data_IF_614596414279
#
_entry.id   IF_614596414279
#
_cell.length_a   1.000
_cell.length_b   1.000
_cell.length_c   1.000
_cell.angle_alpha   90.00
_cell.angle_beta   90.00
_cell.angle_gamma   90.00
#
_symmetry.space_group_name_H-M   'P 1'
#
loop_
_entity.id
_entity.type
_entity.pdbx_description
1 polymer ?
#
# COMPACT_ATOMS: atom_id res chain seq x y z
N UNK A 1 -4.39 -21.14 -22.73
CA UNK A 1 -2.96 -21.60 -21.98
C UNK A 1 -3.42 -22.46 -20.87
N UNK A 2 -2.37 -23.68 -20.78
CA UNK A 2 -2.65 -24.46 -19.70
C UNK A 2 -1.35 -24.21 -18.31
N UNK A 3 -1.65 -24.56 -17.29
CA UNK A 3 -1.13 -24.84 -15.74
C UNK A 3 -0.54 -25.82 -15.46
N UNK A 4 0.63 -25.93 -15.71
CA UNK A 4 1.61 -27.59 -15.43
C UNK A 4 2.54 -27.15 -14.38
N UNK A 5 2.35 -26.29 -13.40
CA UNK A 5 3.73 -26.35 -12.36
C UNK A 5 2.93 -27.18 -11.44
N UNK A 6 4.26 -28.16 -10.38
CA UNK A 6 4.10 -29.08 -9.89
C UNK A 6 3.86 -30.20 -9.73
N UNK A 7 2.87 -30.88 -8.64
CA UNK A 7 2.64 -32.43 -8.85
C UNK A 7 1.15 -32.23 -8.01
N UNK A 8 0.50 -33.03 -8.10
CA UNK A 8 -1.12 -33.45 -7.57
C UNK A 8 -1.13 -34.47 -6.75
N UNK A 9 -1.44 -34.68 -5.60
CA UNK A 9 -2.15 -35.97 -4.82
C UNK A 9 -3.40 -35.97 -4.95
N UNK A 10 -3.99 -37.00 -5.39
CA UNK A 10 -5.98 -37.02 -5.33
C UNK A 10 -5.69 -38.28 -4.34
N UNK A 11 -7.35 -38.80 -3.60
CA UNK A 11 -7.79 -39.35 -2.85
C UNK A 11 -8.66 -40.37 -3.98
N UNK A 12 -8.87 -41.58 -4.00
CA UNK A 12 -10.28 -42.05 -4.57
C UNK A 12 -11.44 -41.65 -3.98
N UNK A 13 -12.12 -41.15 -4.37
CA UNK A 13 -13.90 -40.70 -4.12
C UNK A 13 -13.63 -39.42 -3.30
N UNK A 14 -12.75 -38.65 -3.36
CA UNK A 14 -12.33 -37.69 -2.61
C UNK A 14 -12.32 -36.22 -3.54
N UNK A 15 -12.92 -35.52 -3.43
CA UNK A 15 -13.23 -33.94 -4.27
C UNK A 15 -11.98 -33.17 -4.04
N UNK A 16 -11.02 -33.56 -2.81
CA UNK A 16 -9.80 -32.51 -2.48
C UNK A 16 -8.35 -33.19 -3.40
N UNK A 17 -7.69 -31.92 -3.99
CA UNK A 17 -6.74 -31.75 -4.55
C UNK A 17 -5.57 -31.51 -4.46
N UNK A 18 -4.31 -32.34 -3.78
CA UNK A 18 -3.21 -31.19 -3.11
C UNK A 18 -2.22 -31.39 -3.61
N UNK A 19 -1.67 -29.71 -4.20
CA UNK A 19 -0.23 -29.97 -4.49
C UNK A 19 0.91 -29.64 -3.93
N UNK A 20 2.19 -30.06 -4.80
CA UNK A 20 2.67 -29.97 -4.37
C UNK A 20 3.82 -28.71 -5.35
N UNK A 21 4.41 -27.77 -5.24
CA UNK A 21 5.45 -26.89 -5.15
C UNK A 21 4.15 -26.07 -6.47
N UNK A 22 3.38 -26.24 -6.25
CA UNK A 22 1.83 -25.43 -6.96
C UNK A 22 1.55 -24.22 -6.68
N UNK A 23 1.07 -23.26 -7.01
CA UNK A 23 1.16 -21.64 -6.71
C UNK A 23 -0.36 -21.14 -7.27
N UNK A 24 -1.55 -22.28 -7.28
CA UNK A 24 -2.94 -22.09 -7.73
C UNK A 24 -3.50 -20.62 -7.18
N UNK A 25 -3.31 -19.98 -6.08
CA UNK A 25 -3.76 -19.12 -5.68
C UNK A 25 -3.35 -17.20 -6.32
N UNK A 26 -2.46 -17.63 -7.06
CA UNK A 26 -1.74 -16.46 -7.47
C UNK A 26 -2.30 -16.80 -9.08
N UNK A 27 -3.22 -15.35 -9.26
CA UNK A 27 -3.14 -14.97 -10.13
C UNK A 27 -3.44 -14.71 -11.57
N UNK A 28 -1.80 -14.23 -11.25
CA UNK A 28 -1.03 -14.11 -13.07
C UNK A 28 -0.62 -15.99 -13.66
N UNK A 29 -1.10 -16.99 -12.93
CA UNK A 29 -1.58 -18.32 -13.41
C UNK A 29 -3.06 -18.42 -13.90
N UNK A 30 -3.96 -17.73 -13.72
CA UNK A 30 -5.38 -17.76 -13.70
C UNK A 30 -5.79 -18.69 -13.68
N UNK A 31 -5.33 -20.25 -12.28
CA UNK A 31 -6.33 -20.87 -12.11
C UNK A 31 -7.84 -20.54 -11.22
N UNK A 32 -8.85 -20.76 -11.26
CA UNK A 32 -10.15 -20.12 -10.58
C UNK A 32 -11.17 -21.48 -10.53
N UNK A 33 -12.43 -21.08 -9.99
CA UNK A 33 -13.50 -21.86 -9.95
C UNK A 33 -13.92 -22.35 -11.35
N UNK A 34 -14.60 -22.79 -11.94
CA UNK A 34 -14.89 -22.97 -13.51
C UNK A 34 -13.72 -23.73 -14.49
N UNK A 35 -12.50 -23.73 -14.06
CA UNK A 35 -11.74 -24.01 -14.75
C UNK A 35 -11.02 -25.94 -14.83
N UNK A 36 -10.96 -26.60 -15.97
CA UNK A 36 -10.99 -27.90 -16.49
C UNK A 36 -9.49 -28.31 -15.37
N UNK A 37 -9.35 -29.13 -14.84
CA UNK A 37 -8.36 -29.68 -14.30
C UNK A 37 -8.47 -31.44 -15.69
N UNK A 38 -7.24 -32.19 -15.69
CA UNK A 38 -6.54 -32.53 -16.52
C UNK A 38 -6.07 -33.82 -15.26
N UNK A 39 -6.98 -34.37 -15.10
CA UNK A 39 -6.01 -35.89 -13.43
C UNK A 39 -5.43 -36.62 -14.60
N UNK A 40 -4.98 -37.59 -13.49
CA UNK A 40 -3.45 -38.83 -14.11
C UNK A 40 -4.84 -39.70 -14.53
N UNK A 41 -5.87 -40.32 -14.26
CA UNK A 41 -7.00 -40.81 -14.92
C UNK A 41 -7.80 -41.00 -16.52
N UNK A 42 -6.51 -39.49 -17.21
CA UNK A 42 -7.26 -39.21 -18.04
C UNK A 42 -8.46 -38.51 -18.34
N UNK A 43 -9.40 -38.47 -17.24
CA UNK A 43 -10.71 -37.84 -17.24
C UNK A 43 -10.32 -36.10 -16.62
N UNK A 44 -11.21 -35.59 -17.38
CA UNK A 44 -11.50 -34.19 -16.82
C UNK A 44 -12.37 -33.84 -15.62
N UNK A 45 -11.90 -33.03 -14.54
CA UNK A 45 -12.61 -32.70 -13.86
C UNK A 45 -12.69 -31.09 -13.21
N UNK A 46 -13.82 -30.47 -13.19
CA UNK A 46 -13.95 -29.41 -12.62
C UNK A 46 -13.68 -28.65 -11.42
N UNK A 47 -12.76 -27.34 -11.36
CA UNK A 47 -12.28 -26.63 -10.38
C UNK A 47 -13.51 -26.31 -9.87
N UNK A 48 -14.00 -27.29 -8.23
CA UNK A 48 -15.33 -25.95 -8.09
C UNK A 48 -14.55 -24.86 -7.14
N UNK A 49 -13.67 -25.35 -6.36
CA UNK A 49 -12.92 -23.38 -5.64
C UNK A 49 -11.18 -24.13 -5.80
N UNK A 50 -10.68 -22.89 -5.73
CA UNK A 50 -9.21 -23.01 -4.94
C UNK A 50 -9.38 -22.33 -4.00
N UNK A 51 -8.32 -23.08 -2.68
CA UNK A 51 -8.81 -23.28 -1.72
C UNK A 51 -7.24 -22.33 -0.78
N UNK A 52 -5.96 -23.10 -1.68
CA UNK A 52 -5.12 -22.20 -1.76
C UNK A 52 -3.59 -22.28 -2.63
N UNK A 53 -2.63 -21.90 -2.63
CA UNK A 53 -1.69 -22.60 -3.81
C UNK A 53 -1.41 -23.68 -3.70
N UNK A 54 -1.39 -24.61 -2.68
CA UNK A 54 -1.57 -26.24 -3.01
C UNK A 54 -2.52 -26.96 -2.55
N UNK A 55 -3.74 -26.23 -2.69
CA UNK A 55 -5.18 -26.98 -2.45
C UNK A 55 -6.40 -26.32 -3.45
N UNK A 56 -7.31 -27.40 -3.90
CA UNK A 56 -8.21 -26.95 -5.01
C UNK A 56 -9.79 -28.32 -4.44
N UNK A 57 -10.53 -28.19 -4.57
CA UNK A 57 -11.68 -28.66 -4.36
C UNK A 57 -12.45 -28.72 -5.84
N UNK A 58 -12.51 -30.20 -6.55
CA UNK A 58 -13.19 -30.52 -7.61
C UNK A 58 -14.91 -30.12 -7.12
N UNK A 59 -15.62 -30.11 -7.98
CA UNK A 59 -17.29 -30.40 -8.61
C UNK A 59 -17.41 -31.52 -8.01
N UNK A 60 -16.87 -32.67 -8.51
CA UNK A 60 -16.98 -34.15 -8.80
C UNK A 60 -16.35 -34.98 -8.09
N UNK A 61 -16.29 -35.85 -7.03
CA UNK A 61 -15.30 -36.70 -6.82
C UNK A 61 -14.34 -37.33 -7.85
N UNK A 62 -12.85 -37.38 -7.53
CA UNK A 62 -12.21 -37.76 -8.05
C UNK A 62 -12.63 -39.61 -8.77
N UNK A 63 -12.68 -39.98 -9.64
CA UNK A 63 -13.24 -41.49 -9.87
C UNK A 63 -11.98 -42.26 -10.28
N UNK A 64 -10.60 -41.85 -10.08
CA UNK A 64 -9.58 -42.77 -10.45
C UNK A 64 -8.75 -43.56 -8.82
N UNK A 65 -8.16 -44.18 -8.89
CA UNK A 65 -7.59 -44.90 -8.24
C UNK A 65 -6.94 -43.73 -7.38
N UNK A 66 -6.55 -43.58 -6.06
CA UNK A 66 -5.89 -42.76 -5.50
C UNK A 66 -4.17 -43.03 -5.97
N UNK A 67 -3.94 -41.78 -6.35
CA UNK A 67 -2.49 -41.75 -6.63
C UNK A 67 -2.10 -40.37 -6.17
N UNK A 68 -0.84 -40.10 -5.75
CA UNK A 68 0.10 -39.02 -5.59
C UNK A 68 1.32 -38.89 -6.24
N UNK A 69 1.98 -37.49 -5.62
CA UNK A 69 3.05 -37.17 -7.18
C UNK A 69 3.21 -36.83 -8.55
N UNK A 70 1.67 -36.99 -9.01
CA UNK A 70 0.95 -37.06 -10.23
C UNK A 70 1.17 -35.89 -10.90
N UNK A 71 1.65 -36.02 -12.34
CA UNK A 71 1.73 -34.76 -13.38
C UNK A 71 0.14 -34.44 -13.85
N UNK A 72 -0.57 -33.32 -13.61
CA UNK A 72 -1.46 -32.39 -14.25
C UNK A 72 -1.64 -31.67 -15.19
N UNK A 73 -2.72 -31.34 -15.82
CA UNK A 73 -2.79 -29.67 -16.40
C UNK A 73 -3.91 -28.62 -15.92
N UNK A 74 -4.26 -28.01 -15.63
CA UNK A 74 -5.61 -27.39 -15.73
C UNK A 74 -5.74 -25.97 -16.73
N UNK A 75 -6.58 -26.05 -17.58
CA UNK A 75 -6.84 -25.28 -18.94
C UNK A 75 -7.50 -24.09 -18.08
N UNK A 76 -6.60 -22.97 -17.70
CA UNK A 76 -6.79 -21.60 -17.59
C UNK A 76 -7.67 -20.32 -18.52
N UNK A 77 -7.20 -20.89 -19.57
CA UNK A 77 -7.53 -19.95 -20.66
C UNK A 77 -8.07 -20.77 -21.66
N UNK A 78 -9.62 -20.73 -22.77
CA UNK A 78 -9.07 -21.40 -23.75
C UNK A 78 -8.06 -20.32 -24.92
N UNK A 79 -7.62 -20.59 -25.74
CA UNK A 79 -6.68 -19.32 -27.11
C UNK A 79 -8.01 -19.52 -27.95
N UNK A 80 -7.67 -18.07 -28.08
CA UNK A 80 -9.08 -17.55 -29.06
C UNK A 80 -10.34 -16.82 -28.46
N UNK A 81 -10.73 -16.38 -27.11
CA UNK A 81 -11.84 -15.62 -26.62
C UNK A 81 -11.61 -14.04 -26.68
N UNK A 82 -12.05 -13.58 -27.42
CA UNK A 82 -12.16 -12.31 -27.95
C UNK A 82 -12.83 -11.31 -26.33
N UNK A 83 -13.85 -12.50 -25.49
CA UNK A 83 -14.68 -11.35 -24.59
C UNK A 83 -13.19 -11.19 -23.40
N UNK A 84 -12.45 -11.95 -23.05
CA UNK A 84 -11.70 -11.81 -21.80
C UNK A 84 -10.48 -10.85 -22.09
N UNK A 85 -10.26 -10.67 -23.15
CA UNK A 85 -9.66 -9.41 -24.06
C UNK A 85 -10.18 -8.27 -23.27
N UNK A 86 -11.70 -8.27 -24.39
CA UNK A 86 -12.52 -7.50 -23.70
C UNK A 86 -12.27 -7.22 -22.18
N UNK A 87 -12.66 -8.14 -21.32
CA UNK A 87 -12.54 -8.04 -19.89
C UNK A 87 -11.76 -7.45 -19.37
N UNK A 88 -10.14 -7.70 -19.89
CA UNK A 88 -8.99 -7.56 -19.44
C UNK A 88 -8.75 -5.92 -19.75
N UNK A 89 -9.22 -5.56 -20.52
CA UNK A 89 -9.16 -4.20 -21.43
C UNK A 89 -9.89 -3.00 -20.71
N UNK A 90 -11.12 -3.90 -20.06
CA UNK A 90 -12.25 -2.99 -19.47
C UNK A 90 -11.55 -3.13 -17.86
N UNK A 91 -10.67 -3.67 -17.77
CA UNK A 91 -10.68 -3.74 -16.11
C UNK A 91 -9.11 -2.69 -16.29
N UNK A 92 -8.56 -3.14 -17.26
CA UNK A 92 -7.23 -1.96 -17.47
C UNK A 92 -7.67 -0.47 -17.75
N UNK A 93 -8.53 0.05 -18.40
CA UNK A 93 -9.36 0.90 -18.48
C UNK A 93 -9.47 1.45 -17.52
N UNK A 94 -10.64 0.60 -16.38
CA UNK A 94 -10.69 1.26 -14.92
C UNK A 94 -10.31 1.38 -13.95
N UNK A 95 -8.79 0.80 -14.16
CA UNK A 95 -8.06 0.74 -13.35
C UNK A 95 -7.31 1.95 -13.83
N UNK A 96 -6.86 2.70 -14.78
CA UNK A 96 -6.15 3.68 -15.02
C UNK A 96 -7.18 5.12 -14.75
N UNK A 97 -8.52 4.70 -15.20
CA UNK A 97 -9.30 6.12 -14.73
C UNK A 97 -9.42 5.92 -13.12
N UNK A 98 -9.03 5.25 -12.40
CA UNK A 98 -9.52 4.60 -10.84
C UNK A 98 -7.66 6.03 -10.38
N UNK A 99 -6.88 5.30 -11.20
CA UNK A 99 -5.51 6.02 -10.97
C UNK A 99 -5.52 7.87 -11.10
N UNK A 100 -6.01 7.74 -12.29
CA UNK A 100 -6.27 9.54 -12.70
C UNK A 100 -7.01 10.28 -11.46
N UNK A 101 -8.25 9.66 -11.28
CA UNK A 101 -8.94 10.34 -10.46
C UNK A 101 -8.33 10.42 -9.05
N UNK A 102 -7.41 9.57 -8.54
CA UNK A 102 -6.45 9.48 -7.02
C UNK A 102 -5.37 10.53 -7.56
N UNK A 103 -5.09 10.56 -8.77
CA UNK A 103 -4.03 11.56 -9.36
C UNK A 103 -4.71 13.28 -8.65
N UNK A 104 -5.49 13.37 -9.64
CA UNK A 104 -5.93 14.60 -9.81
C UNK A 104 -6.64 15.46 -8.23
N UNK A 105 -7.17 14.36 -7.54
CA UNK A 105 -7.58 14.71 -5.70
C UNK A 105 -6.54 14.94 -5.40
N UNK A 106 -5.44 14.10 -5.51
CA UNK A 106 -4.56 14.57 -4.51
C UNK A 106 -3.83 15.94 -4.92
N UNK A 107 -3.95 16.68 -6.14
CA UNK A 107 -3.49 17.66 -6.53
C UNK A 107 -4.12 18.54 -6.17
N UNK A 108 -5.33 18.52 -6.30
CA UNK A 108 -6.14 19.57 -5.71
C UNK A 108 -6.83 19.16 -4.35
N UNK A 109 -6.72 18.35 -3.83
CA UNK A 109 -7.76 18.01 -2.22
C UNK A 109 -6.69 18.72 -0.94
N UNK A 110 -7.69 18.93 -0.22
CA UNK A 110 -7.06 19.84 0.74
C UNK A 110 -6.82 19.17 2.67
N UNK A 111 -6.47 18.34 2.21
CA UNK A 111 -6.15 17.45 3.51
C UNK A 111 -5.10 16.33 3.14
N UNK A 112 -5.49 15.25 3.75
CA UNK A 112 -5.27 13.85 4.07
C UNK A 112 -6.03 12.90 2.74
N UNK A 113 -5.65 12.21 1.95
CA UNK A 113 -6.19 11.62 1.31
C UNK A 113 -5.49 9.68 1.40
N UNK A 114 -6.34 9.05 1.13
CA UNK A 114 -6.03 7.58 1.33
C UNK A 114 -6.08 6.80 -0.11
N UNK A 115 -5.49 5.79 -0.28
CA UNK A 115 -4.95 5.49 -1.42
C UNK A 115 -5.61 3.79 -1.18
N UNK A 116 -6.03 2.49 -1.84
CA UNK A 116 -6.17 1.54 -1.98
C UNK A 116 -4.67 0.92 -2.93
N UNK A 117 -3.94 0.33 -2.53
CA UNK A 117 -3.15 -0.47 -3.33
C UNK A 117 -3.93 -1.66 -3.79
N UNK A 118 -3.02 -2.01 -4.82
CA UNK A 118 -3.12 -3.24 -5.67
C UNK A 118 -2.85 -4.67 -4.73
N UNK A 119 -2.61 -4.36 -3.81
CA UNK A 119 -2.78 -5.44 -2.56
C UNK A 119 -3.43 -5.65 -1.66
N UNK A 120 -4.52 -4.66 -1.71
CA UNK A 120 -5.21 -4.11 -0.65
C UNK A 120 -5.06 -3.27 0.44
N UNK A 121 -4.01 -3.17 0.32
CA UNK A 121 -3.54 -1.86 1.70
C UNK A 121 -4.38 -0.43 1.37
N UNK A 122 -4.32 0.34 2.32
CA UNK A 122 -4.66 1.39 2.68
C UNK A 122 -3.27 2.40 3.08
N UNK A 123 -3.09 3.35 1.88
CA UNK A 123 -1.87 4.11 2.01
C UNK A 123 -2.20 5.94 2.15
N UNK A 124 -2.08 6.32 3.41
CA UNK A 124 -2.49 7.67 3.79
C UNK A 124 -1.54 8.16 3.82
N UNK A 125 -1.71 9.81 2.44
CA UNK A 125 -0.60 10.55 1.98
C UNK A 125 -1.54 12.13 1.99
N UNK A 126 -0.69 13.14 2.92
CA UNK A 126 -0.99 14.85 2.63
C UNK A 126 -1.49 15.17 1.18
N UNK A 127 -2.19 15.84 0.93
CA UNK A 127 -2.27 16.35 -0.39
C UNK A 127 -1.29 17.50 -0.83
N UNK A 128 -1.06 17.80 -1.89
CA UNK A 128 0.11 18.98 -2.59
C UNK A 128 -0.35 19.84 -1.63
N UNK A 129 -1.68 20.74 -1.42
CA UNK A 129 -2.38 21.69 -0.76
C UNK A 129 -1.60 21.79 0.81
N UNK A 130 -1.61 20.32 1.32
CA UNK A 130 -1.54 19.95 2.89
C UNK A 130 0.20 20.23 3.00
N UNK A 131 0.90 19.31 1.85
CA UNK A 131 2.14 19.59 2.39
C UNK A 131 2.60 20.96 1.85
N UNK A 132 2.03 21.87 1.09
CA UNK A 132 2.29 23.08 0.89
C UNK A 132 2.08 24.41 2.44
N UNK A 133 1.02 23.94 2.44
CA UNK A 133 0.66 24.66 4.30
C UNK A 133 1.53 24.00 5.31
N UNK A 134 1.94 22.42 5.51
CA UNK A 134 2.89 21.64 6.39
C UNK A 134 4.39 22.24 6.18
N UNK A 135 4.97 22.09 5.41
CA UNK A 135 6.20 22.76 4.89
C UNK A 135 6.93 23.94 5.07
N UNK A 136 7.06 24.19 6.37
CA UNK A 136 8.12 25.54 6.88
C UNK A 136 9.32 25.74 6.54
N UNK A 137 9.95 24.81 6.21
CA UNK A 137 11.27 24.69 6.28
C UNK A 137 12.54 23.99 5.75
N UNK A 138 12.28 24.16 4.31
CA UNK A 138 13.58 23.85 3.46
C UNK A 138 14.11 24.61 2.43
N UNK A 139 13.60 25.64 2.34
CA UNK A 139 14.33 26.75 1.46
C UNK A 139 15.17 27.47 2.20
N UNK A 140 16.52 27.46 1.30
CA UNK A 140 18.01 28.15 2.26
C UNK A 140 17.71 29.47 1.59
N UNK A 141 16.79 29.99 0.59
CA UNK A 141 17.02 31.42 0.03
C UNK A 141 16.01 32.33 0.00
N UNK A 142 14.76 32.23 0.52
CA UNK A 142 13.79 33.28 0.02
C UNK A 142 13.28 33.42 1.63
N UNK A 143 12.83 34.70 1.52
CA UNK A 143 11.75 34.94 3.11
C UNK A 143 10.88 33.98 3.52
N UNK A 144 10.42 33.16 4.43
CA UNK A 144 8.81 32.99 4.93
C UNK A 144 8.26 33.62 6.05
N UNK A 145 6.96 33.99 5.13
CA UNK A 145 5.88 34.63 5.82
C UNK A 145 5.41 33.66 6.28
N UNK A 146 4.95 33.71 7.61
CA UNK A 146 4.29 32.96 8.72
C UNK A 146 2.37 33.79 8.57
N UNK A 147 1.48 33.48 7.90
CA UNK A 147 0.19 34.04 8.39
C UNK A 147 -0.37 34.28 9.90
N UNK A 148 0.18 33.00 10.38
CA UNK A 148 -0.78 32.64 11.54
C UNK A 148 0.34 32.39 12.64
N UNK A 149 0.09 32.24 14.07
CA UNK A 149 1.11 31.69 15.28
C UNK A 149 1.95 30.66 15.19
N UNK A 150 3.29 30.55 15.07
CA UNK A 150 3.75 29.52 15.69
C UNK A 150 3.99 28.46 17.05
N UNK A 151 3.59 27.50 17.10
CA UNK A 151 3.66 26.89 18.22
C UNK A 151 5.01 26.08 17.97
N UNK A 152 6.09 26.07 19.08
CA UNK A 152 7.10 25.33 19.27
C UNK A 152 6.96 24.09 20.74
N UNK A 153 6.89 23.12 20.30
CA UNK A 153 6.60 21.83 21.36
C UNK A 153 8.12 21.74 21.85
N UNK A 154 9.15 22.04 21.63
CA UNK A 154 10.75 21.65 21.52
C UNK A 154 11.52 23.23 21.31
N UNK A 155 12.56 23.08 22.52
CA UNK A 155 13.15 24.48 22.07
C UNK A 155 13.60 25.08 20.89
N UNK A 156 13.55 26.59 20.31
CA UNK A 156 13.79 26.83 19.22
C UNK A 156 15.31 26.94 19.32
N UNK A 157 15.97 26.69 18.04
CA UNK A 157 17.77 27.04 17.93
C UNK A 157 17.60 27.63 16.54
N UNK A 158 18.42 29.26 17.26
CA UNK A 158 18.86 29.95 15.30
C UNK A 158 20.45 30.02 15.54
N UNK A 159 20.73 29.47 14.32
CA UNK A 159 22.49 28.90 14.16
C UNK A 159 23.07 30.14 13.95
N UNK A 160 22.69 31.43 13.14
CA UNK A 160 23.30 32.70 12.49
C UNK A 160 22.36 34.17 13.16
N UNK A 161 21.70 33.50 14.36
CA UNK A 161 21.38 34.72 15.55
C UNK A 161 19.61 35.41 15.10
N UNK A 162 19.00 35.87 15.66
CA UNK A 162 17.00 36.62 15.10
C UNK A 162 18.09 38.03 15.20
N UNK A 163 17.10 38.92 13.83
CA UNK A 163 16.75 40.13 13.92
C UNK A 163 15.82 40.16 13.93
N UNK A 164 15.19 41.25 14.61
CA UNK A 164 13.45 41.88 14.48
C UNK A 164 13.63 43.13 13.68
N UNK A 165 12.97 43.99 12.90
CA UNK A 165 12.31 45.05 12.66
C UNK A 165 11.81 45.62 13.15
N UNK A 166 10.97 45.14 14.22
CA UNK A 166 10.24 45.86 15.36
C UNK A 166 9.86 45.00 16.51
N UNK A 167 8.84 45.07 17.59
CA UNK A 167 8.92 45.37 19.18
C UNK A 167 8.75 43.46 19.15
N UNK A 168 9.24 42.81 19.85
CA UNK A 168 9.23 42.08 20.67
C UNK A 168 8.76 41.35 21.70
N UNK A 169 7.62 40.72 21.87
CA UNK A 169 7.00 40.65 23.16
C UNK A 169 7.03 39.13 23.83
N UNK A 170 8.10 38.97 24.84
CA UNK A 170 7.84 37.75 25.63
C UNK A 170 6.85 37.94 26.84
N UNK A 171 5.86 36.95 27.03
CA UNK A 171 4.79 36.54 28.17
C UNK A 171 5.27 35.01 28.44
N UNK A 172 5.46 34.79 30.12
CA UNK A 172 4.95 33.92 30.31
C UNK A 172 3.94 33.15 31.18
N UNK A 173 2.96 32.77 30.91
CA UNK A 173 1.60 32.22 31.32
C UNK A 173 1.90 31.29 32.62
N UNK A 174 2.47 32.00 33.74
CA UNK A 174 2.81 31.04 34.56
C UNK A 174 2.59 31.83 35.69
N UNK A 175 2.45 31.81 37.01
CA UNK A 175 1.39 31.90 38.03
C UNK A 175 2.43 32.95 39.38
N UNK A 176 3.79 32.32 39.04
CA UNK A 176 5.05 32.87 40.02
C UNK A 176 6.24 33.42 38.94
N UNK A 177 6.58 33.59 37.94
CA UNK A 177 8.19 33.85 37.39
C UNK A 177 7.66 35.07 36.21
N UNK A 178 8.48 35.84 36.24
CA UNK A 178 9.53 36.75 35.31
C UNK A 178 9.51 35.84 33.84
N UNK A 179 9.58 37.11 33.08
CA UNK A 179 10.59 36.07 31.51
C UNK A 179 12.11 37.28 31.95
N UNK A 180 12.73 35.81 32.52
CA UNK A 180 14.10 36.12 32.84
C UNK A 180 15.17 35.90 31.11
N UNK A 181 15.64 36.93 30.89
CA UNK A 181 16.65 36.98 29.36
C UNK A 181 17.86 36.80 29.92
N UNK A 182 18.26 35.46 29.98
CA UNK A 182 19.97 35.11 29.94
C UNK A 182 20.86 35.40 28.70
N UNK A 183 21.80 35.73 28.71
CA UNK A 183 23.04 35.83 27.91
C UNK A 183 24.18 35.43 28.53
N UNK A 184 24.36 33.73 27.18
CA UNK A 184 25.42 33.11 27.15
C UNK A 184 26.83 33.53 26.17
N UNK A 185 27.65 33.20 27.02
CA UNK A 185 28.73 33.06 26.09
C UNK A 185 28.96 32.01 25.10
N UNK A 186 29.90 31.99 24.11
CA UNK A 186 30.29 30.84 23.04
C UNK A 186 30.58 29.23 23.69
N UNK A 187 31.26 29.70 24.87
CA UNK A 187 31.55 28.62 26.19
C UNK A 187 30.52 28.15 27.29
N UNK A 188 29.23 28.76 27.07
CA UNK A 188 28.00 28.77 27.87
C UNK A 188 27.92 29.20 28.96
N UNK A 189 28.81 29.49 29.34
CA UNK A 189 28.99 30.44 30.40
C UNK A 189 27.83 31.58 30.87
N UNK A 190 27.34 31.60 31.47
CA UNK A 190 25.76 33.15 31.99
C UNK A 190 26.64 34.87 31.98
N UNK A 191 26.71 35.22 30.97
CA UNK A 191 27.39 36.84 31.12
C UNK A 191 26.19 37.43 31.99
N UNK A 192 24.93 37.83 32.11
CA UNK A 192 24.10 37.90 32.41
C UNK A 192 23.01 38.28 32.71
N UNK A 193 21.66 38.45 33.34
CA UNK A 193 20.43 38.54 33.52
C UNK A 193 19.56 39.91 32.78
N UNK A 194 19.07 39.72 32.39
CA UNK A 194 17.39 40.86 32.23
C UNK A 194 16.36 40.59 32.98
N UNK A 195 15.55 41.41 33.96
CA UNK A 195 14.23 40.71 34.35
C UNK A 195 12.93 41.40 33.68
#
# INVERSE_FOLDING_TARGET
MWYKTGTINLTANNATVTGTGTAWADAKFGVMPGMILLAPDNKLYEVKQVNSNTSLTLNSNYAGSTASGQSYAIITTYEGDISQFSARFAAMLTFFQGSRNDTVSWFTGSGDMTFTKDDGTKLTVPTLAKIQADYLSKTTTADQSIAGPVLFTKAATFNNGSTSLGDNVFQAKTAGANVILRYKDMDGVEQGQFM
#
